data_IF_940217961850
#
_entry.id   IF_940217961850
#
_cell.length_a   1.000
_cell.length_b   1.000
_cell.length_c   1.000
_cell.angle_alpha   90.00
_cell.angle_beta   90.00
_cell.angle_gamma   90.00
#
_symmetry.space_group_name_H-M   'P 1'
#
loop_
_entity.id
_entity.type
_entity.pdbx_description
1 polymer ?
#
# COMPACT_ATOMS: atom_id res chain seq x y z
N UNK A 1 -87.35 6.36 50.45
CA UNK A 1 -86.89 7.51 50.94
C UNK A 1 -85.40 8.07 50.44
N UNK A 2 -86.09 9.37 49.66
CA UNK A 2 -85.06 10.41 49.63
C UNK A 2 -83.49 9.87 48.12
N UNK A 3 -83.89 10.82 47.32
CA UNK A 3 -83.21 11.68 46.19
C UNK A 3 -82.42 12.60 47.08
N UNK A 4 -81.32 13.64 46.48
CA UNK A 4 -80.57 13.71 45.66
C UNK A 4 -79.62 14.53 45.88
N UNK A 5 -78.10 14.95 44.74
CA UNK A 5 -77.05 15.76 44.89
C UNK A 5 -75.64 15.32 45.27
N UNK A 6 -74.73 15.90 44.75
CA UNK A 6 -73.90 17.12 44.26
C UNK A 6 -72.88 16.84 43.57
N UNK A 7 -72.40 17.25 42.16
CA UNK A 7 -70.94 18.30 41.55
C UNK A 7 -69.76 18.28 41.50
N UNK A 8 -69.10 17.83 40.50
CA UNK A 8 -68.08 18.22 39.70
C UNK A 8 -67.46 19.59 40.45
N UNK A 9 -66.42 19.98 39.86
CA UNK A 9 -65.00 19.52 39.45
C UNK A 9 -63.54 19.93 39.75
N UNK A 10 -62.20 19.32 39.49
CA UNK A 10 -61.51 20.36 39.20
C UNK A 10 -60.29 19.36 37.97
N UNK A 11 -59.54 20.40 37.51
CA UNK A 11 -59.11 19.76 36.53
C UNK A 11 -57.47 20.18 36.52
N UNK A 12 -56.35 20.09 35.92
CA UNK A 12 -55.49 19.85 35.21
C UNK A 12 -54.05 18.66 35.84
N UNK A 13 -53.38 18.39 34.98
CA UNK A 13 -52.44 18.93 33.67
C UNK A 13 -51.89 17.49 33.10
N UNK A 14 -51.90 17.78 31.84
CA UNK A 14 -51.56 16.70 30.85
C UNK A 14 -49.88 15.88 31.15
N UNK A 15 -49.43 15.30 29.94
CA UNK A 15 -48.10 14.80 29.56
C UNK A 15 -48.77 13.91 28.70
N UNK A 16 -48.41 14.24 27.21
CA UNK A 16 -47.96 13.92 25.99
C UNK A 16 -46.67 12.80 26.44
N UNK A 17 -47.02 11.68 26.60
CA UNK A 17 -46.05 10.30 25.82
C UNK A 17 -45.47 10.48 24.48
N UNK A 18 -44.89 11.48 23.98
CA UNK A 18 -44.03 11.41 22.94
C UNK A 18 -43.53 10.03 22.23
N UNK A 19 -43.88 9.77 20.76
CA UNK A 19 -43.50 8.76 20.49
C UNK A 19 -42.17 8.13 20.05
N UNK A 20 -41.74 6.54 20.40
CA UNK A 20 -40.89 5.87 19.50
C UNK A 20 -39.51 6.48 18.98
N UNK A 21 -38.93 7.40 18.87
CA UNK A 21 -37.92 8.47 18.31
C UNK A 21 -36.37 7.33 18.76
N UNK A 22 -36.00 7.14 19.96
CA UNK A 22 -34.53 6.60 20.38
C UNK A 22 -34.49 5.09 20.41
N UNK A 23 -35.42 4.70 19.82
CA UNK A 23 -35.31 3.43 18.98
C UNK A 23 -34.48 3.12 18.05
N UNK A 24 -34.96 4.01 16.60
CA UNK A 24 -34.31 4.14 15.31
C UNK A 24 -32.58 4.83 15.54
N UNK A 25 -32.71 5.77 15.99
CA UNK A 25 -31.10 6.37 16.61
C UNK A 25 -30.01 5.52 17.10
N UNK A 26 -30.23 4.83 17.91
CA UNK A 26 -29.52 3.79 18.48
C UNK A 26 -29.06 2.46 17.52
N UNK A 27 -30.03 2.34 16.61
CA UNK A 27 -29.98 0.92 16.07
C UNK A 27 -28.96 1.69 14.36
N UNK A 28 -29.07 2.61 13.97
CA UNK A 28 -28.77 3.75 13.12
C UNK A 28 -27.05 3.75 13.61
N UNK A 29 -26.67 4.17 14.61
CA UNK A 29 -25.79 4.66 15.13
C UNK A 29 -24.81 2.88 15.52
N UNK A 30 -25.42 1.69 16.05
CA UNK A 30 -25.03 0.69 15.82
C UNK A 30 -24.94 0.58 14.43
N UNK A 31 -25.51 0.08 13.84
CA UNK A 31 -24.79 -0.06 12.45
C UNK A 31 -23.96 0.69 11.59
N UNK A 32 -23.79 2.12 11.50
CA UNK A 32 -22.49 2.77 11.53
C UNK A 32 -21.33 2.73 12.14
N UNK A 33 -21.86 2.16 13.40
CA UNK A 33 -19.80 1.33 13.99
C UNK A 33 -20.28 0.28 13.62
N UNK A 34 -20.85 -0.45 13.21
CA UNK A 34 -20.04 -2.04 12.36
C UNK A 34 -19.82 -2.17 11.14
N UNK A 35 -20.59 -0.97 10.78
CA UNK A 35 -19.96 -0.92 9.27
C UNK A 35 -18.37 0.11 9.15
N UNK A 36 -18.16 1.34 10.73
CA UNK A 36 -16.93 1.43 10.66
C UNK A 36 -16.02 0.57 10.76
N UNK A 37 -16.35 -0.38 11.22
CA UNK A 37 -15.46 -1.28 11.99
C UNK A 37 -15.12 -2.50 11.07
N UNK A 38 -16.25 -2.63 10.14
CA UNK A 38 -16.02 -3.50 9.10
C UNK A 38 -15.11 -3.59 7.58
N UNK A 39 -15.28 -1.78 8.12
CA UNK A 39 -14.51 -1.33 6.53
C UNK A 39 -12.96 -1.22 7.43
N UNK A 40 -13.23 -0.59 8.68
CA UNK A 40 -11.38 -0.55 9.19
C UNK A 40 -10.93 -1.19 9.14
N UNK A 41 -11.28 -3.10 9.77
CA UNK A 41 -10.74 -3.95 9.53
C UNK A 41 -10.23 -4.78 8.61
N UNK A 42 -11.44 -4.38 7.68
CA UNK A 42 -10.48 -5.05 6.22
C UNK A 42 -9.92 -4.09 5.28
N UNK A 43 -10.07 -3.14 5.66
CA UNK A 43 -8.56 -2.21 4.85
C UNK A 43 -7.43 -2.32 5.81
N UNK A 44 -7.21 -2.93 6.75
CA UNK A 44 -6.06 -2.87 7.52
C UNK A 44 -5.80 -4.65 7.00
N UNK A 45 -6.72 -5.72 7.11
CA UNK A 45 -6.44 -6.79 6.82
C UNK A 45 -5.42 -7.09 5.08
N UNK A 46 -6.20 -6.00 3.99
CA UNK A 46 -5.83 -5.44 3.00
C UNK A 46 -4.61 -4.97 2.49
N UNK A 47 -4.25 -3.99 3.58
CA UNK A 47 -3.32 -3.47 4.00
C UNK A 47 -1.66 -4.70 4.15
N UNK A 48 -2.38 -5.72 5.13
CA UNK A 48 -1.29 -6.47 5.21
C UNK A 48 -0.84 -7.46 4.09
N UNK A 49 -2.07 -7.15 3.26
CA UNK A 49 -1.92 -8.19 1.76
C UNK A 49 -0.88 -7.38 0.78
N UNK A 50 -0.72 -6.01 0.88
CA UNK A 50 -0.05 -5.08 0.07
C UNK A 50 1.52 -4.75 1.01
N UNK A 51 1.68 -4.88 2.29
CA UNK A 51 3.20 -5.73 2.81
C UNK A 51 3.56 -6.85 2.44
N UNK A 52 2.54 -7.74 2.07
CA UNK A 52 2.69 -9.01 2.44
C UNK A 52 3.00 -9.50 0.60
N UNK A 53 2.49 -9.07 -0.12
CA UNK A 53 2.55 -9.56 -1.50
C UNK A 53 3.77 -9.01 -2.05
N UNK A 54 4.70 -7.77 -1.65
CA UNK A 54 5.78 -7.36 -2.49
C UNK A 54 6.42 -6.78 -2.17
N UNK A 55 6.59 -7.43 0.15
CA UNK A 55 8.16 -6.48 0.48
C UNK A 55 7.75 -7.73 1.90
N UNK A 56 7.68 -9.03 2.22
CA UNK A 56 7.95 -9.51 3.04
C UNK A 56 8.59 -10.60 2.94
N UNK A 57 9.68 -10.65 2.01
CA UNK A 57 11.08 -11.00 2.20
C UNK A 57 11.70 -11.46 3.89
N UNK A 58 12.29 -9.61 3.98
CA UNK A 58 13.58 -9.76 4.80
C UNK A 58 12.52 -10.50 6.23
N UNK A 59 11.32 -10.56 6.27
CA UNK A 59 11.24 -11.42 7.91
C UNK A 59 11.28 -12.98 7.26
N UNK A 60 10.78 -13.35 6.22
CA UNK A 60 10.45 -15.02 6.01
C UNK A 60 11.92 -15.48 5.34
N UNK A 61 12.75 -14.74 4.80
CA UNK A 61 14.22 -15.11 4.74
C UNK A 61 14.91 -15.02 5.45
N UNK A 62 15.03 -14.34 6.66
CA UNK A 62 15.50 -14.48 7.73
C UNK A 62 16.43 -15.74 8.06
N UNK A 63 15.16 -16.87 8.21
CA UNK A 63 15.49 -17.97 8.42
C UNK A 63 14.70 -19.22 6.80
N UNK A 64 15.34 -18.50 5.48
CA UNK A 64 15.67 -19.54 4.26
C UNK A 64 16.89 -19.93 4.47
N UNK A 65 16.78 -21.17 3.98
CA UNK A 65 17.85 -22.32 3.79
C UNK A 65 18.68 -21.46 2.97
N UNK A 66 19.65 -21.02 3.77
CA UNK A 66 21.28 -20.62 4.10
C UNK A 66 22.17 -20.80 2.72
N UNK A 67 22.07 -22.60 2.50
CA UNK A 67 22.69 -23.29 1.78
C UNK A 67 21.92 -23.49 0.28
N UNK A 68 21.55 -22.84 -0.34
CA UNK A 68 21.36 -22.91 -1.94
C UNK A 68 22.70 -24.32 -2.81
N UNK A 69 21.89 -25.45 -2.16
CA UNK A 69 22.45 -26.38 -2.63
C UNK A 69 23.21 -26.15 -3.83
N UNK A 70 24.93 -26.80 -4.43
CA UNK A 70 25.23 -26.78 -5.65
C UNK A 70 24.56 -26.46 -6.99
N UNK A 71 24.59 -25.38 -7.12
CA UNK A 71 23.88 -24.50 -8.30
C UNK A 71 23.90 -25.74 -9.71
N UNK A 72 22.72 -26.33 -9.61
CA UNK A 72 22.53 -27.27 -10.96
C UNK A 72 22.12 -26.75 -12.10
N UNK A 73 21.94 -25.34 -12.39
CA UNK A 73 22.26 -24.85 -13.46
C UNK A 73 23.05 -24.55 -14.12
N UNK A 74 22.91 -24.71 -15.49
CA UNK A 74 23.93 -24.62 -16.32
C UNK A 74 23.39 -23.66 -17.43
N UNK A 75 24.48 -22.60 -17.67
CA UNK A 75 24.07 -21.48 -18.46
C UNK A 75 24.05 -22.07 -19.97
N UNK A 76 22.70 -21.61 -20.79
CA UNK A 76 23.29 -22.27 -21.94
C UNK A 76 24.24 -21.76 -22.59
N UNK A 77 24.69 -22.59 -23.49
CA UNK A 77 26.04 -21.94 -24.50
C UNK A 77 25.61 -20.85 -25.31
N UNK A 78 26.02 -19.33 -24.80
CA UNK A 78 26.48 -18.29 -25.88
C UNK A 78 26.16 -18.72 -27.14
N UNK A 79 24.91 -18.49 -27.75
CA UNK A 79 25.44 -18.77 -29.41
C UNK A 79 25.62 -17.45 -29.66
N UNK A 80 26.20 -17.39 -30.52
CA UNK A 80 26.64 -16.06 -31.29
C UNK A 80 25.53 -15.69 -32.04
N UNK A 81 24.43 -15.27 -31.35
CA UNK A 81 23.25 -14.48 -31.57
C UNK A 81 23.78 -13.26 -31.78
N UNK A 82 23.48 -12.42 -33.14
CA UNK A 82 24.27 -11.25 -33.38
C UNK A 82 23.86 -10.50 -32.12
N UNK A 83 24.48 -9.55 -31.18
CA UNK A 83 23.95 -8.73 -30.41
C UNK A 83 23.14 -7.86 -31.53
N UNK A 84 22.22 -7.92 -31.13
CA UNK A 84 21.19 -6.68 -31.19
C UNK A 84 21.42 -5.67 -30.32
N UNK A 85 22.31 -5.12 -30.71
CA UNK A 85 22.34 -3.84 -30.18
C UNK A 85 21.08 -3.02 -30.83
N UNK A 86 20.59 -2.93 -29.30
CA UNK A 86 19.13 -2.04 -29.59
C UNK A 86 19.44 -0.89 -29.82
N UNK A 87 20.05 -0.10 -31.00
CA UNK A 87 19.76 1.45 -31.69
C UNK A 87 18.85 1.77 -31.15
N UNK A 88 18.63 2.29 -30.26
CA UNK A 88 17.40 2.81 -29.55
C UNK A 88 16.59 3.13 -30.50
N UNK A 89 15.38 2.56 -30.31
CA UNK A 89 13.93 3.22 -30.18
C UNK A 89 14.00 4.34 -29.82
N UNK A 90 13.57 5.83 -29.84
CA UNK A 90 13.51 6.81 -29.07
C UNK A 90 12.59 6.32 -28.42
N UNK A 91 13.17 6.10 -27.19
CA UNK A 91 11.65 6.12 -25.92
C UNK A 91 10.63 6.69 -26.09
N UNK A 92 9.37 5.60 -26.44
CA UNK A 92 8.37 6.24 -26.43
C UNK A 92 7.81 7.29 -25.06
N UNK A 93 7.97 8.53 -24.99
CA UNK A 93 7.94 9.19 -23.64
C UNK A 93 6.82 8.41 -22.89
N UNK A 94 7.00 7.67 -21.75
CA UNK A 94 6.43 6.96 -20.83
C UNK A 94 5.04 7.73 -20.75
N UNK A 95 3.87 7.25 -20.56
CA UNK A 95 2.58 7.93 -21.07
C UNK A 95 1.60 6.96 -19.40
N UNK A 96 0.53 7.63 -19.06
CA UNK A 96 0.13 7.04 -18.39
C UNK A 96 0.73 7.31 -16.22
N UNK A 97 0.38 6.20 -16.13
CA UNK A 97 1.26 6.18 -14.26
C UNK A 97 2.22 5.86 -14.65
N UNK A 98 2.85 4.73 -15.48
CA UNK A 98 4.50 4.24 -15.85
C UNK A 98 5.51 5.80 -15.71
N UNK A 99 4.81 6.79 -16.58
CA UNK A 99 5.40 8.41 -16.78
C UNK A 99 5.62 8.81 -15.38
N UNK A 100 4.84 8.63 -14.04
CA UNK A 100 5.11 8.98 -13.06
C UNK A 100 5.84 8.16 -12.34
N UNK A 101 6.26 7.24 -12.75
CA UNK A 101 7.76 6.42 -12.06
C UNK A 101 9.00 7.44 -11.56
N UNK A 102 9.98 7.04 -11.57
CA UNK A 102 11.39 8.33 -11.30
C UNK A 102 11.68 7.24 -12.37
N UNK A 103 12.58 7.99 -13.12
CA UNK A 103 13.32 7.81 -14.52
C UNK A 103 14.81 7.14 -13.27
N UNK A 104 15.59 6.11 -14.71
CA UNK A 104 16.69 5.05 -14.31
C UNK A 104 17.72 6.13 -14.47
N UNK A 105 17.68 7.09 -15.50
CA UNK A 105 19.25 7.60 -15.88
C UNK A 105 19.66 8.76 -14.58
N UNK A 106 18.43 9.14 -13.70
CA UNK A 106 18.82 9.90 -12.85
C UNK A 106 19.34 9.54 -11.43
N UNK A 107 20.49 10.02 -10.85
CA UNK A 107 21.03 9.44 -9.54
C UNK A 107 21.61 8.53 -9.68
N UNK A 108 22.61 7.79 -11.08
CA UNK A 108 23.03 7.10 -10.96
C UNK A 108 22.02 5.88 -10.89
N UNK A 109 20.66 5.44 -10.93
CA UNK A 109 20.01 4.46 -11.16
C UNK A 109 19.57 3.58 -11.78
N UNK A 110 20.04 2.46 -11.59
CA UNK A 110 19.31 0.98 -12.71
C UNK A 110 18.07 0.49 -12.07
N UNK A 111 18.05 -0.80 -13.57
CA UNK A 111 17.09 -1.48 -13.37
C UNK A 111 17.51 -2.50 -11.97
N UNK A 112 16.45 -2.84 -10.83
CA UNK A 112 16.81 -3.51 -9.92
C UNK A 112 16.33 -4.76 -9.92
N UNK A 113 15.80 -5.62 -9.29
CA UNK A 113 15.28 -7.25 -9.44
C UNK A 113 14.21 -7.21 -9.93
N UNK A 114 13.82 -8.08 -10.43
CA UNK A 114 12.35 -8.36 -11.05
C UNK A 114 11.01 -8.10 -9.70
N UNK A 115 10.52 -7.35 -10.58
CA UNK A 115 8.91 -7.56 -9.69
C UNK A 115 8.14 -8.70 -10.06
N UNK A 116 8.08 -9.88 -9.57
CA UNK A 116 7.08 -10.94 -9.35
C UNK A 116 7.59 -11.71 -11.11
N UNK A 117 6.43 -12.15 -11.57
CA UNK A 117 6.94 -12.29 -13.15
C UNK A 117 6.96 -11.35 -14.54
N UNK A 118 6.72 -10.10 -13.40
CA UNK A 118 6.29 -8.59 -14.72
C UNK A 118 7.78 -8.03 -14.89
N UNK A 119 9.13 -8.10 -14.40
CA UNK A 119 9.73 -7.94 -14.79
C UNK A 119 10.36 -6.59 -13.77
N UNK A 120 11.52 -6.10 -13.90
CA UNK A 120 11.77 -4.27 -13.72
C UNK A 120 10.94 -3.46 -13.48
N UNK A 121 9.97 -3.29 -14.88
CA UNK A 121 9.36 -2.30 -14.97
C UNK A 121 7.77 -2.60 -16.08
N UNK A 122 6.47 -2.58 -15.38
CA UNK A 122 5.32 -2.67 -16.00
C UNK A 122 3.97 -2.17 -15.86
N UNK A 123 3.48 -1.79 -16.69
CA UNK A 123 1.94 -0.96 -16.20
C UNK A 123 0.87 -2.09 -16.70
N UNK A 124 -0.32 -2.03 -15.60
CA UNK A 124 -1.32 -2.51 -15.99
C UNK A 124 -2.35 -1.75 -16.12
N UNK A 125 -3.26 -2.23 -16.53
CA UNK A 125 -4.50 -2.18 -16.32
C UNK A 125 -5.60 -2.45 -15.39
N UNK A 126 -6.94 -1.50 -14.81
CA UNK A 126 -7.10 -1.34 -13.93
C UNK A 126 -7.86 -2.92 -14.01
N UNK A 127 -8.41 -3.45 -14.55
CA UNK A 127 -9.24 -5.07 -14.51
C UNK A 127 -7.73 -6.36 -14.26
N UNK A 128 -6.42 -5.85 -14.91
CA UNK A 128 -4.87 -6.79 -14.70
C UNK A 128 -4.73 -6.31 -12.95
N UNK A 129 -4.97 -4.97 -12.46
CA UNK A 129 -4.16 -4.91 -11.61
C UNK A 129 -5.34 -5.54 -10.01
N UNK A 130 -6.34 -5.05 -10.58
CA UNK A 130 -7.58 -4.96 -9.72
C UNK A 130 -7.28 -7.04 -9.45
N UNK A 131 -7.57 -8.11 -10.69
CA UNK A 131 -6.74 -9.19 -10.57
C UNK A 131 -5.60 -9.37 -9.67
N UNK A 132 -4.58 -8.72 -9.82
CA UNK A 132 -3.45 -8.99 -9.19
C UNK A 132 -3.38 -8.79 -7.47
N UNK A 133 -4.41 -7.74 -7.14
CA UNK A 133 -4.89 -7.43 -5.57
C UNK A 133 -5.50 -8.58 -5.08
N UNK A 134 -6.69 -9.12 -5.79
CA UNK A 134 -7.14 -10.43 -5.20
C UNK A 134 -6.28 -11.43 -5.05
N UNK A 135 -5.79 -11.61 -6.34
CA UNK A 135 -4.08 -12.73 -6.09
C UNK A 135 -3.65 -12.72 -5.27
N UNK A 136 -3.18 -11.70 -4.46
CA UNK A 136 -2.64 -11.32 -3.01
C UNK A 136 -3.65 -12.27 -1.85
N UNK A 137 -4.48 -12.55 -1.87
CA UNK A 137 -5.54 -12.59 -1.09
C UNK A 137 -5.45 -14.15 -0.94
N UNK A 138 -5.09 -15.01 -2.11
CA UNK A 138 -4.91 -16.26 -2.30
C UNK A 138 -4.50 -16.95 -1.00
N UNK A 139 -5.30 -17.84 -0.33
CA UNK A 139 -4.97 -18.58 0.94
C UNK A 139 -4.91 -18.12 2.75
N UNK A 140 -5.92 -16.71 2.03
CA UNK A 140 -6.71 -16.65 3.29
C UNK A 140 -8.30 -17.26 3.30
N UNK A 141 -8.16 -17.38 4.45
CA UNK A 141 -9.83 -18.92 5.01
C UNK A 141 -11.30 -18.20 3.91
N UNK A 142 -12.27 -19.04 3.32
CA UNK A 142 -12.47 -17.99 2.31
C UNK A 142 -13.71 -17.14 2.21
N UNK A 143 -14.16 -17.01 3.75
CA UNK A 143 -15.07 -16.36 4.49
C UNK A 143 -14.53 -14.65 3.86
N UNK A 144 -13.17 -14.47 4.57
CA UNK A 144 -12.29 -13.88 5.12
C UNK A 144 -11.88 -13.24 3.41
N UNK A 145 -11.23 -13.71 2.46
CA UNK A 145 -10.91 -13.32 1.01
C UNK A 145 -12.35 -13.06 0.71
N UNK A 146 -12.93 -13.43 -0.04
CA UNK A 146 -14.76 -13.12 -0.33
C UNK A 146 -14.40 -11.20 0.62
N UNK A 147 -14.41 -11.43 1.33
CA UNK A 147 -14.74 -9.92 2.13
C UNK A 147 -13.47 -8.92 1.36
N UNK A 148 -12.64 -9.40 1.51
CA UNK A 148 -11.14 -8.59 1.16
C UNK A 148 -11.10 -8.39 -0.42
N UNK A 149 -11.69 -9.51 -1.19
CA UNK A 149 -11.96 -9.12 -2.02
C UNK A 149 -12.89 -8.37 -3.10
N UNK A 150 -14.16 -8.30 -2.42
CA UNK A 150 -15.14 -7.12 -1.84
C UNK A 150 -14.84 -5.88 -2.10
N UNK A 151 -13.63 -5.82 -1.05
CA UNK A 151 -12.80 -4.17 -0.74
C UNK A 151 -12.01 -4.01 -1.77
N UNK A 152 -11.37 -5.05 -2.49
CA UNK A 152 -10.51 -4.46 -3.62
C UNK A 152 -11.28 -4.02 -4.59
N UNK A 153 -12.53 -4.77 -5.01
CA UNK A 153 -13.62 -4.02 -6.10
C UNK A 153 -14.19 -2.70 -5.76
N UNK A 154 -14.47 -2.62 -4.76
CA UNK A 154 -14.68 -1.13 -4.30
C UNK A 154 -13.69 0.35 -4.24
N UNK A 155 -12.39 -0.20 -4.38
CA UNK A 155 -11.57 0.48 -4.82
C UNK A 155 -11.51 0.95 -6.13
N UNK A 156 -11.96 0.62 -6.95
CA UNK A 156 -12.49 0.78 -8.87
C UNK A 156 -10.84 0.98 -9.01
N UNK A 157 -10.20 0.36 -8.92
CA UNK A 157 -8.22 0.31 -9.57
C UNK A 157 -8.96 0.89 -11.05
N UNK A 158 -7.78 1.90 -11.37
CA UNK A 158 -7.97 2.46 -12.70
C UNK A 158 -6.37 1.91 -13.77
N UNK A 159 -5.60 1.50 -13.22
CA UNK A 159 -3.98 1.24 -13.27
C UNK A 159 -3.31 0.47 -11.92
N UNK A 160 -2.40 -0.18 -12.29
CA UNK A 160 -1.06 0.07 -11.72
C UNK A 160 0.22 0.05 -12.23
N UNK A 161 1.30 0.63 -11.57
CA UNK A 161 2.58 0.66 -12.43
C UNK A 161 3.84 0.23 -11.21
N UNK A 162 4.35 -0.90 -11.99
CA UNK A 162 5.32 -1.51 -10.92
C UNK A 162 6.78 -0.88 -11.66
N UNK A 163 7.95 -0.79 -10.91
CA UNK A 163 9.11 -0.96 -11.05
C UNK A 163 10.32 -0.79 -9.74
N UNK A 164 11.30 -1.68 -10.40
CA UNK A 164 12.55 -1.95 -9.18
C UNK A 164 13.80 -1.28 -9.81
N UNK A 165 14.34 -0.71 -9.07
CA UNK A 165 15.58 0.39 -8.89
C UNK A 165 16.27 -0.27 -8.17
N UNK A 166 18.00 -0.52 -8.95
CA UNK A 166 19.02 -0.53 -7.92
C UNK A 166 19.76 0.89 -8.00
N UNK A 167 19.64 1.06 -6.60
CA UNK A 167 20.22 2.85 -6.03
C UNK A 167 21.64 2.32 -5.44
N UNK A 168 22.71 3.38 -6.42
CA UNK A 168 23.91 2.97 -5.65
C UNK A 168 24.36 3.53 -4.35
N UNK A 169 25.12 3.46 -3.26
CA UNK A 169 25.31 4.51 -2.35
C UNK A 169 26.06 5.62 -3.16
N UNK A 170 25.94 6.70 -1.87
CA UNK A 170 26.12 7.92 -2.07
C UNK A 170 27.29 8.17 -1.39
N UNK A 171 27.73 7.69 -0.11
CA UNK A 171 29.31 7.74 0.42
C UNK A 171 29.39 6.62 0.56
N UNK A 172 30.78 6.39 0.92
CA UNK A 172 31.83 5.08 1.38
C UNK A 172 31.11 4.61 2.46
N UNK A 173 30.73 5.46 3.45
CA UNK A 173 29.78 4.83 4.84
C UNK A 173 27.98 3.89 4.79
N UNK A 174 27.96 4.83 3.41
CA UNK A 174 26.45 3.68 3.17
C UNK A 174 26.34 2.52 2.24
N UNK A 175 25.26 2.11 2.50
CA UNK A 175 25.16 0.73 1.58
C UNK A 175 24.38 1.31 0.16
N UNK A 176 24.27 0.86 -0.96
CA UNK A 176 23.22 0.57 -2.13
C UNK A 176 22.45 0.06 -1.33
N UNK A 177 21.11 0.08 -2.05
CA UNK A 177 19.78 -0.51 -1.81
C UNK A 177 18.78 -0.66 -2.96
N UNK A 178 18.06 -2.07 -3.11
CA UNK A 178 16.94 -2.20 -3.77
C UNK A 178 15.69 -1.88 -3.68
N UNK A 179 14.79 -0.67 -4.80
CA UNK A 179 13.74 -0.56 -4.32
C UNK A 179 12.41 -1.15 -5.04
N UNK A 180 11.35 -1.31 -4.75
CA UNK A 180 10.60 -1.55 -5.88
C UNK A 180 9.42 -0.27 -5.06
N UNK A 181 8.88 0.02 -6.40
CA UNK A 181 7.81 1.21 -6.22
C UNK A 181 6.53 0.54 -7.20
N UNK A 182 5.36 0.51 -6.15
CA UNK A 182 4.01 0.35 -6.76
C UNK A 182 3.34 1.80 -7.06
N UNK A 183 3.30 2.11 -7.88
CA UNK A 183 1.81 3.37 -7.82
C UNK A 183 0.51 2.44 -8.15
N UNK A 184 -0.24 3.05 -7.78
CA UNK A 184 -1.74 2.09 -7.95
C UNK A 184 -2.83 3.71 -8.15
N UNK A 185 -3.46 3.80 -8.87
CA UNK A 185 -4.73 4.73 -9.43
C UNK A 185 -5.61 4.28 -9.15
N UNK A 186 -7.00 5.04 -8.63
CA UNK A 186 -8.02 4.44 -7.92
C UNK A 186 -8.77 5.49 -8.50
N UNK A 187 -10.40 5.32 -8.28
CA UNK A 187 -11.59 6.19 -9.00
C UNK A 187 -11.59 7.04 -7.83
N UNK A 188 -11.08 6.67 -6.54
CA UNK A 188 -11.84 7.60 -5.55
C UNK A 188 -10.65 7.63 -4.70
N UNK A 189 -10.21 8.85 -4.30
CA UNK A 189 -9.30 9.42 -3.64
C UNK A 189 -9.50 9.51 -2.22
N UNK A 190 -10.44 9.12 -1.95
CA UNK A 190 -10.84 8.95 -0.24
C UNK A 190 -10.34 7.37 -0.15
N UNK A 191 -10.94 7.03 -0.94
CA UNK A 191 -10.31 5.01 -1.06
C UNK A 191 -8.55 5.34 -0.91
N UNK A 192 -8.07 5.79 -1.31
CA UNK A 192 -6.54 5.74 -1.86
C UNK A 192 -5.69 6.29 -0.20
N UNK A 193 -6.95 7.85 0.32
CA UNK A 193 -6.42 7.97 1.71
C UNK A 193 -6.55 6.97 2.89
N UNK A 194 -8.15 5.79 2.68
CA UNK A 194 -8.27 5.35 3.85
C UNK A 194 -7.61 4.03 3.55
N UNK A 195 -6.44 3.40 2.18
CA UNK A 195 -5.48 2.59 2.13
C UNK A 195 -4.29 3.39 3.08
N UNK A 196 -4.03 4.27 2.54
CA UNK A 196 -2.88 5.06 2.99
C UNK A 196 -2.66 4.64 4.66
N UNK A 197 -4.02 5.43 4.89
CA UNK A 197 -3.95 5.39 6.29
C UNK A 197 -4.17 3.80 6.99
N UNK A 198 -4.31 2.63 6.51
CA UNK A 198 -4.99 1.48 6.99
C UNK A 198 -3.71 0.71 7.11
N UNK A 199 -2.87 0.83 5.58
CA UNK A 199 -1.34 0.37 6.00
C UNK A 199 -0.75 0.86 6.74
N UNK A 200 -0.94 2.03 6.90
CA UNK A 200 0.17 3.46 8.25
C UNK A 200 -0.29 2.21 9.71
N UNK A 201 -1.35 2.47 9.69
CA UNK A 201 -1.74 2.11 10.76
C UNK A 201 -1.79 0.41 11.22
N UNK A 202 -1.63 0.03 10.17
CA UNK A 202 -1.13 -1.45 10.44
C UNK A 202 0.25 -1.92 10.71
N UNK A 203 0.71 -1.20 9.73
CA UNK A 203 2.42 -1.05 9.90
C UNK A 203 3.05 -0.73 11.57
N UNK A 204 2.26 0.69 12.04
CA UNK A 204 2.43 0.97 13.34
C UNK A 204 1.63 0.17 14.20
N UNK A 205 1.00 -0.49 14.39
CA UNK A 205 0.56 -1.59 15.27
C UNK A 205 1.59 -2.38 15.36
N UNK A 206 2.12 -2.97 14.44
CA UNK A 206 3.25 -4.14 14.07
C UNK A 206 4.59 -3.96 15.18
N UNK A 207 4.84 -4.41 16.45
CA UNK A 207 5.57 -4.12 16.96
C UNK A 207 7.23 -4.43 16.43
N UNK A 208 7.19 -5.53 15.41
CA UNK A 208 8.46 -5.49 15.20
C UNK A 208 8.77 -4.34 13.78
N UNK A 209 8.18 -3.71 13.54
CA UNK A 209 8.78 -2.35 12.42
C UNK A 209 8.97 -1.13 13.39
N UNK A 210 10.47 -0.79 13.27
CA UNK A 210 11.10 0.28 13.46
C UNK A 210 10.27 1.85 13.04
N UNK A 211 10.31 2.18 13.74
CA UNK A 211 10.11 4.04 13.18
C UNK A 211 10.59 4.36 12.20
N UNK A 212 10.06 4.77 11.10
CA UNK A 212 10.93 5.00 10.18
C UNK A 212 11.12 6.51 9.85
N UNK A 213 12.03 7.50 9.02
CA UNK A 213 12.09 8.53 8.51
C UNK A 213 10.89 9.44 8.15
N UNK A 214 10.68 10.46 8.94
CA UNK A 214 9.47 11.80 8.38
C UNK A 214 10.09 12.11 6.98
N UNK A 215 8.94 12.27 6.14
CA UNK A 215 8.92 12.91 4.79
C UNK A 215 8.79 14.23 4.83
N UNK A 216 9.34 15.24 4.23
CA UNK A 216 9.45 16.60 4.42
C UNK A 216 8.34 16.89 3.33
N UNK A 217 7.65 17.56 3.17
CA UNK A 217 6.61 17.93 2.40
C UNK A 217 5.45 17.12 2.13
N UNK A 218 4.95 16.00 2.51
CA UNK A 218 4.05 14.95 2.22
C UNK A 218 3.83 14.24 3.53
N UNK A 219 2.88 15.31 4.40
CA UNK A 219 2.61 14.76 5.55
C UNK A 219 1.32 13.42 5.87
N UNK A 220 1.20 12.87 4.72
CA UNK A 220 0.44 11.73 4.50
C UNK A 220 1.33 10.51 4.42
N UNK A 221 2.70 10.72 4.06
CA UNK A 221 3.38 9.94 3.51
C UNK A 221 4.17 9.34 5.01
N UNK A 222 4.76 8.25 5.23
CA UNK A 222 5.34 7.43 6.46
C UNK A 222 6.35 6.50 5.74
N UNK A 223 7.54 5.67 6.51
CA UNK A 223 8.23 5.02 6.60
C UNK A 223 8.20 3.95 7.94
N UNK A 224 8.70 2.74 7.59
CA UNK A 224 8.58 1.87 8.90
C UNK A 224 9.85 1.04 8.49
N UNK A 225 11.03 1.04 9.22
CA UNK A 225 12.21 0.37 8.88
C UNK A 225 12.08 -1.26 9.46
N UNK A 226 12.06 -2.18 8.74
CA UNK A 226 12.42 -3.78 9.45
C UNK A 226 13.46 -3.28 11.09
N UNK A 227 13.10 -4.75 11.55
CA UNK A 227 14.02 -4.76 12.94
C UNK A 227 15.68 -4.70 12.12
N UNK A 228 16.19 -5.11 13.02
CA UNK A 228 17.64 -4.27 12.83
C UNK A 228 18.65 -5.79 12.47
N UNK A 229 19.31 -5.75 11.07
CA UNK A 229 19.98 -6.92 10.77
C UNK A 229 20.66 -7.61 12.15
N UNK A 230 20.88 -8.88 12.29
CA UNK A 230 22.36 -9.42 12.47
C UNK A 230 23.05 -8.73 11.69
N UNK A 231 24.70 -9.24 12.07
CA UNK A 231 25.91 -8.98 11.45
C UNK A 231 25.59 -9.72 9.73
N UNK A 232 25.76 -8.77 8.86
CA UNK A 232 25.75 -9.36 7.31
C UNK A 232 24.55 -10.01 7.12
N UNK A 233 23.21 -8.94 7.65
CA UNK A 233 22.05 -9.54 7.19
C UNK A 233 21.54 -8.19 6.43
N UNK A 234 20.37 -8.48 6.00
CA UNK A 234 19.53 -7.25 5.32
C UNK A 234 18.14 -6.64 6.19
N UNK A 235 18.55 -5.33 5.75
CA UNK A 235 17.58 -4.35 6.67
C UNK A 235 16.25 -3.94 5.43
N UNK A 236 15.21 -3.14 5.47
CA UNK A 236 14.66 -2.84 4.72
C UNK A 236 13.71 -1.93 5.21
N UNK A 237 13.27 -0.81 4.18
CA UNK A 237 11.94 -0.24 4.84
C UNK A 237 10.97 -0.51 4.07
N UNK A 238 9.62 0.19 4.56
CA UNK A 238 8.42 0.07 4.02
C UNK A 238 7.63 1.52 4.11
N UNK A 239 7.54 1.82 3.23
CA UNK A 239 7.13 3.50 2.78
C UNK A 239 5.67 3.48 2.19
N UNK A 240 4.71 4.21 2.83
CA UNK A 240 3.45 3.87 2.05
C UNK A 240 3.09 5.47 2.45
N UNK A 241 2.35 6.41 0.92
CA UNK A 241 2.40 7.61 1.10
C UNK A 241 0.74 7.75 -0.53
N UNK A 242 0.43 8.82 -0.15
CA UNK A 242 -0.04 9.03 -1.60
C UNK A 242 -0.04 10.65 -2.38
N UNK A 243 -0.64 10.51 -3.38
CA UNK A 243 -0.62 12.23 -3.85
C UNK A 243 -1.98 11.94 -4.94
N UNK A 244 -3.05 13.00 -4.59
CA UNK A 244 -4.13 12.95 -5.65
C UNK A 244 -5.07 11.60 -5.74
N UNK A 245 -5.28 10.60 -6.82
CA UNK A 245 -5.92 9.79 -7.06
C UNK A 245 -4.91 8.24 -6.94
N UNK A 246 -3.44 8.63 -6.76
CA UNK A 246 -2.29 6.74 -7.08
C UNK A 246 -2.13 7.46 -5.42
N UNK A 247 -2.03 6.11 -4.91
CA UNK A 247 -1.71 5.39 -3.75
C UNK A 247 -0.25 5.00 -4.32
N UNK A 248 0.77 5.51 -3.45
CA UNK A 248 2.40 5.03 -3.26
C UNK A 248 2.67 4.01 -2.09
N UNK A 249 3.34 2.99 -2.95
CA UNK A 249 3.89 2.04 -2.42
C UNK A 249 5.65 1.70 -2.61
N UNK A 250 6.48 1.79 -1.59
CA UNK A 250 7.74 1.88 -1.88
C UNK A 250 8.35 0.67 -0.98
N UNK A 251 8.85 -0.55 -1.38
CA UNK A 251 10.03 -1.26 -0.68
C UNK A 251 11.27 -1.18 -0.57
N UNK A 252 11.90 -0.92 0.08
CA UNK A 252 13.24 -1.21 -0.04
C UNK A 252 14.15 -2.19 0.74
N UNK A 253 15.09 -2.93 0.51
CA UNK A 253 16.32 -3.63 0.72
C UNK A 253 17.74 -3.44 0.33
N UNK A 254 18.61 -3.20 1.89
CA UNK A 254 19.78 -3.37 1.32
C UNK A 254 21.02 -3.78 2.59
N UNK A 255 21.84 -4.48 2.00
CA UNK A 255 22.39 -5.23 2.60
C UNK A 255 23.62 -4.38 3.52
N UNK A 256 22.90 -5.31 5.05
CA UNK A 256 23.53 -3.69 6.09
C UNK A 256 22.53 -2.96 6.17
N UNK A 257 23.50 -1.87 7.47
CA UNK A 257 22.60 -0.41 7.63
C UNK A 257 22.01 -0.08 7.04
N UNK A 258 20.35 0.27 6.92
CA UNK A 258 19.55 1.46 6.19
C UNK A 258 20.22 2.99 5.74
N UNK A 259 20.74 2.96 5.05
CA UNK A 259 20.92 4.47 4.54
C UNK A 259 19.08 4.81 5.20
N UNK A 260 19.11 5.88 5.81
CA UNK A 260 17.48 6.61 6.05
C UNK A 260 17.59 7.79 5.56
N UNK A 261 18.83 8.55 5.03
CA UNK A 261 18.82 9.81 4.23
C UNK A 261 18.25 8.76 2.90
N UNK A 262 19.10 8.22 2.17
CA UNK A 262 18.63 7.88 0.62
C UNK A 262 17.70 7.38 0.46
N UNK A 263 17.14 6.31 1.94
CA UNK A 263 15.86 6.26 1.75
C UNK A 263 14.41 7.43 1.72
N UNK A 264 14.89 8.19 2.79
CA UNK A 264 14.07 9.29 2.40
C UNK A 264 14.06 10.49 1.45
N UNK A 265 14.80 10.62 0.81
CA UNK A 265 15.44 11.32 -0.52
C UNK A 265 14.33 10.83 -2.02
N UNK A 266 14.43 9.34 -1.39
CA UNK A 266 14.04 8.31 -3.10
C UNK A 266 12.56 8.62 -3.16
N UNK A 267 12.14 8.48 -1.97
CA UNK A 267 10.54 8.84 -1.48
C UNK A 267 9.90 9.99 -1.47
N UNK A 268 10.87 10.80 -1.51
CA UNK A 268 10.43 12.22 -1.81
C UNK A 268 10.03 12.63 -2.99
N UNK A 269 11.18 12.35 -3.70
CA UNK A 269 11.52 12.24 -4.96
C UNK A 269 10.54 11.60 -6.07
N UNK A 270 9.94 10.41 -5.75
CA UNK A 270 8.64 9.33 -6.06
C UNK A 270 7.40 10.46 -5.88
N UNK A 271 7.35 10.80 -4.83
CA UNK A 271 5.83 11.78 -4.31
C UNK A 271 6.07 13.29 -5.26
N UNK A 272 6.83 13.79 -5.19
CA UNK A 272 7.27 15.07 -5.67
C UNK A 272 6.99 15.17 -7.50
N UNK A 273 7.86 14.09 -8.16
CA UNK A 273 7.45 13.37 -9.32
C UNK A 273 5.77 13.29 -9.79
N UNK A 274 4.50 13.02 -8.87
CA UNK A 274 3.62 12.01 -9.40
C UNK A 274 3.08 13.95 -9.02
N UNK A 275 3.33 14.77 -8.53
CA UNK A 275 2.90 15.91 -7.78
C UNK A 275 2.91 16.91 -9.45
N UNK A 276 4.19 16.72 -9.90
CA UNK A 276 4.48 17.82 -11.43
C UNK A 276 3.22 17.15 -12.57
N UNK A 277 2.53 18.38 -12.91
CA UNK A 277 1.41 18.63 -13.80
C UNK A 277 2.02 17.84 -14.75
N UNK A 278 0.98 17.37 -15.37
CA UNK A 278 0.93 16.74 -16.78
C UNK A 278 1.75 15.45 -17.36
N UNK A 279 2.21 14.93 -16.16
CA UNK A 279 2.31 13.46 -16.25
C UNK A 279 1.69 12.17 -16.45
N UNK A 280 0.29 12.35 -16.00
CA UNK A 280 -0.68 11.66 -15.81
C UNK A 280 -1.37 11.76 -17.38
N UNK A 281 -1.19 12.21 -18.37
CA UNK A 281 -1.85 12.12 -19.31
C UNK A 281 -1.18 12.07 -20.79
#
# INVERSE_FOLDING_TARGET
MTEPSENTPEVIEGTVAEPAADGLTARVARRARSRRAAIAGGSVLLACALAGGIGFTVITVQDADRSPGKPVWKLPAAKKGKQQDGAGTAAEKPKGLSAMLLPYEKEGRSPGPDVRDFGHDTELSGAKATALRKESLKGLPGRVQRELEKLVEKQDIKGMALRSYAVPARDEEDNGFTAEVTLQQMGNRSAVRDMANSAQRFLSAADVFRKGPKIKGHKDARCFLSPKAKKDGLEGAFCVGHVGDVLVNVVVDTPGPIDRRGVTAFFTAQLDRIDTPGLAV
#
